data_IF_251111153604
#
_entry.id   IF_251111153604
#
_cell.length_a   1.000
_cell.length_b   1.000
_cell.length_c   1.000
_cell.angle_alpha   90.00
_cell.angle_beta   90.00
_cell.angle_gamma   90.00
#
_symmetry.space_group_name_H-M   'P 1'
#
loop_
_entity.id
_entity.type
_entity.pdbx_description
1 polymer ?
#
# COMPACT_ATOMS: atom_id res chain seq x y z
N UNK A 1 32.17 6.61 -2.35
CA UNK A 1 32.04 6.60 -1.10
C UNK A 1 30.99 6.06 -0.44
N UNK A 2 31.24 5.87 1.22
CA UNK A 2 30.38 5.02 2.00
C UNK A 2 29.41 5.88 2.53
N UNK A 3 28.30 5.70 2.67
CA UNK A 3 27.38 6.59 3.52
C UNK A 3 27.44 5.50 4.85
N UNK A 4 27.28 6.95 5.58
CA UNK A 4 27.18 6.22 7.34
C UNK A 4 25.90 6.20 7.62
N UNK A 5 25.14 5.55 8.21
CA UNK A 5 23.74 5.15 8.78
C UNK A 5 23.70 4.70 10.03
N UNK A 6 22.69 5.40 10.77
CA UNK A 6 22.30 5.12 12.31
C UNK A 6 20.86 4.34 12.29
N UNK A 7 21.32 3.16 13.14
CA UNK A 7 19.95 2.61 13.44
C UNK A 7 19.51 2.29 15.17
N UNK A 8 18.31 2.95 15.61
CA UNK A 8 18.16 3.41 16.87
C UNK A 8 17.81 1.87 17.35
N UNK A 9 18.01 0.77 18.15
CA UNK A 9 17.77 -0.05 18.79
C UNK A 9 17.41 -0.17 20.10
N UNK A 10 16.33 -0.23 20.33
CA UNK A 10 16.09 0.36 22.37
C UNK A 10 16.95 1.23 23.01
N UNK A 11 16.39 2.53 21.97
CA UNK A 11 17.28 3.59 22.41
C UNK A 11 18.84 4.01 22.15
N UNK A 12 19.34 2.17 21.99
CA UNK A 12 20.87 2.65 21.34
C UNK A 12 21.20 2.56 20.33
N UNK A 13 22.29 3.50 19.53
CA UNK A 13 22.31 4.09 18.16
C UNK A 13 23.16 3.18 17.58
N UNK A 14 23.21 2.36 16.87
CA UNK A 14 24.13 1.44 15.67
C UNK A 14 24.33 2.23 14.27
N UNK A 15 25.85 2.39 14.64
CA UNK A 15 26.15 2.82 13.34
C UNK A 15 26.40 1.64 12.25
N UNK A 16 26.12 1.72 11.04
CA UNK A 16 26.19 0.77 10.31
C UNK A 16 26.99 2.00 8.64
N UNK A 17 27.41 1.01 7.83
CA UNK A 17 28.25 1.54 6.52
C UNK A 17 27.88 0.11 5.50
N UNK A 18 27.57 1.01 4.46
CA UNK A 18 27.34 -0.05 3.07
C UNK A 18 29.15 0.30 2.39
N UNK A 19 29.48 -1.13 2.33
CA UNK A 19 30.94 -0.95 1.70
C UNK A 19 30.58 -2.13 0.91
N UNK A 20 30.86 -1.96 -0.42
CA UNK A 20 31.05 -3.26 -1.55
C UNK A 20 29.79 -4.19 -1.38
N UNK A 21 28.53 -3.65 -1.66
CA UNK A 21 27.02 -4.03 -1.34
C UNK A 21 27.11 -4.71 0.07
N UNK A 22 28.00 -5.15 0.93
CA UNK A 22 28.02 -5.53 2.68
C UNK A 22 27.34 -4.49 3.16
N UNK A 23 26.86 -5.06 4.17
CA UNK A 23 26.75 -4.01 5.15
C UNK A 23 27.27 -4.07 6.82
N UNK A 24 27.95 -3.12 7.10
CA UNK A 24 29.29 -3.14 7.82
C UNK A 24 28.48 -2.72 9.18
N UNK A 25 28.63 -3.04 10.72
CA UNK A 25 28.45 -2.72 11.61
C UNK A 25 29.11 -2.16 12.82
N UNK A 26 29.58 -1.28 13.25
CA UNK A 26 30.04 -0.63 14.23
C UNK A 26 30.46 -1.77 15.79
N UNK A 27 30.90 -2.36 15.76
CA UNK A 27 31.38 -3.47 16.73
C UNK A 27 31.25 -3.22 17.87
N UNK A 28 31.98 -1.75 18.31
CA UNK A 28 31.54 -1.49 19.86
C UNK A 28 30.21 -1.38 20.12
N UNK A 29 29.04 -0.41 18.96
CA UNK A 29 27.78 0.13 19.11
C UNK A 29 27.16 -1.76 19.22
N UNK A 30 27.44 -2.46 18.21
CA UNK A 30 26.36 -4.18 18.67
C UNK A 30 26.66 -4.73 19.98
N UNK A 31 27.95 -4.57 20.50
CA UNK A 31 28.36 -4.90 21.88
C UNK A 31 27.73 -3.89 23.12
N UNK A 32 27.65 -2.76 22.99
CA UNK A 32 27.13 -2.68 23.60
C UNK A 32 25.83 -2.40 24.12
N UNK A 33 24.79 -2.51 23.01
CA UNK A 33 23.50 -3.24 22.68
C UNK A 33 23.10 -4.19 23.17
N UNK A 34 24.33 -5.38 23.13
CA UNK A 34 24.11 -6.48 23.41
C UNK A 34 24.48 -7.35 25.05
N UNK A 35 25.18 -6.19 25.84
CA UNK A 35 25.60 -5.99 26.84
C UNK A 35 27.07 -7.06 27.05
N UNK A 36 27.72 -6.74 26.22
CA UNK A 36 28.79 -7.45 25.92
C UNK A 36 29.78 -6.34 26.46
N UNK A 37 30.59 -6.78 27.44
CA UNK A 37 31.56 -5.61 27.91
C UNK A 37 32.67 -5.65 27.44
N UNK A 38 33.49 -6.52 26.92
CA UNK A 38 34.73 -6.65 25.79
C UNK A 38 34.29 -6.75 25.08
N UNK A 39 34.08 -5.84 23.97
CA UNK A 39 34.31 -5.66 22.53
C UNK A 39 35.46 -6.23 22.04
N UNK A 40 36.74 -5.96 22.17
CA UNK A 40 37.57 -6.64 21.17
C UNK A 40 37.60 -8.24 21.56
N UNK A 41 37.41 -8.79 23.16
CA UNK A 41 37.54 -10.33 23.14
C UNK A 41 36.49 -10.72 22.20
N UNK A 42 35.16 -10.51 22.32
CA UNK A 42 34.14 -11.16 21.44
C UNK A 42 34.14 -10.91 19.84
N UNK A 43 34.78 -9.87 19.44
CA UNK A 43 35.08 -9.81 18.02
C UNK A 43 36.42 -10.67 17.73
N UNK A 44 37.51 -10.95 18.63
CA UNK A 44 38.70 -11.56 18.38
C UNK A 44 37.93 -13.43 17.87
N UNK A 45 37.01 -13.63 18.78
CA UNK A 45 36.02 -14.97 18.77
C UNK A 45 35.73 -15.25 17.53
N UNK A 46 35.14 -13.87 16.68
CA UNK A 46 34.72 -13.86 15.02
C UNK A 46 35.67 -14.34 14.50
N UNK A 47 34.91 -15.48 12.88
CA UNK A 47 36.02 -15.58 11.96
C UNK A 47 36.70 -14.36 11.15
N UNK A 48 38.19 -14.78 10.42
CA UNK A 48 38.55 -13.84 10.23
C UNK A 48 37.37 -12.89 9.00
N UNK A 49 36.80 -13.36 8.55
CA UNK A 49 35.88 -13.30 7.24
C UNK A 49 35.20 -11.92 7.98
N UNK A 50 34.15 -12.11 9.27
CA UNK A 50 33.02 -12.23 9.96
C UNK A 50 33.63 -10.15 10.36
N UNK A 51 34.76 -10.40 10.73
CA UNK A 51 35.29 -8.85 11.20
C UNK A 51 36.21 -8.22 10.40
N UNK A 52 36.35 -7.03 10.14
CA UNK A 52 37.03 -5.77 9.42
C UNK A 52 37.55 -4.40 10.05
N UNK A 53 38.14 -3.67 9.11
CA UNK A 53 38.26 -2.21 9.55
C UNK A 53 37.68 -1.04 9.00
N UNK A 54 36.63 -0.79 9.27
CA UNK A 54 36.29 0.32 8.66
C UNK A 54 36.57 1.75 8.59
N UNK A 55 36.74 2.76 7.53
CA UNK A 55 37.19 4.20 7.72
C UNK A 55 35.78 4.43 7.57
N UNK A 56 35.59 5.40 8.92
CA UNK A 56 34.07 6.42 9.35
C UNK A 56 34.99 7.76 9.62
N UNK A 57 34.22 8.61 9.39
CA UNK A 57 34.45 10.09 9.57
C UNK A 57 33.33 10.47 10.96
N UNK A 58 34.54 11.17 11.91
CA UNK A 58 33.97 11.37 13.26
C UNK A 58 34.59 12.72 13.20
N UNK A 59 34.05 13.36 14.06
CA UNK A 59 34.32 14.75 14.64
C UNK A 59 35.99 14.82 15.02
N UNK A 60 36.52 13.92 14.81
CA UNK A 60 38.32 13.95 15.20
C UNK A 60 38.83 14.13 13.59
N UNK A 61 38.04 13.46 12.75
CA UNK A 61 38.76 13.30 11.28
C UNK A 61 38.28 11.71 10.94
N UNK A 62 38.67 11.34 9.48
CA UNK A 62 38.95 9.72 9.53
C UNK A 62 39.29 8.92 10.54
N UNK A 63 38.71 7.98 10.95
CA UNK A 63 39.11 7.02 12.06
C UNK A 63 38.69 5.68 11.37
N UNK A 64 39.80 4.79 11.68
CA UNK A 64 39.67 3.38 11.04
C UNK A 64 39.14 2.65 12.78
N UNK A 65 37.62 1.79 12.37
CA UNK A 65 37.27 1.61 13.34
C UNK A 65 37.22 0.23 13.28
N UNK A 66 36.93 -1.46 14.33
CA UNK A 66 36.42 -2.09 14.41
C UNK A 66 34.87 -2.59 13.98
N UNK A 67 34.47 -2.73 12.87
CA UNK A 67 33.64 -3.55 12.27
C UNK A 67 33.17 -5.06 11.95
N UNK A 68 31.86 -5.88 12.23
CA UNK A 68 31.62 -6.81 12.07
C UNK A 68 30.87 -6.59 10.59
N UNK A 69 31.09 -7.60 9.79
CA UNK A 69 29.63 -8.18 8.63
C UNK A 69 28.18 -8.31 9.24
N UNK A 70 27.20 -8.84 8.36
CA UNK A 70 26.09 -9.18 8.93
C UNK A 70 26.11 -11.07 9.88
N UNK A 71 27.22 -11.42 9.07
CA UNK A 71 27.60 -12.98 9.96
C UNK A 71 28.27 -12.47 11.00
N UNK A 72 29.03 -11.97 11.29
CA UNK A 72 29.78 -11.56 12.44
C UNK A 72 28.45 -10.90 13.51
N UNK A 73 27.48 -10.69 12.97
CA UNK A 73 26.57 -9.77 13.71
C UNK A 73 25.81 -10.91 14.39
N UNK A 74 25.12 -11.96 13.53
CA UNK A 74 24.65 -13.15 14.11
C UNK A 74 25.29 -13.66 14.87
N UNK A 75 26.23 -14.28 14.73
CA UNK A 75 27.51 -14.86 15.52
C UNK A 75 27.58 -14.30 17.15
N UNK A 76 27.65 -12.92 16.95
CA UNK A 76 27.19 -11.86 18.66
C UNK A 76 26.21 -12.28 18.98
N UNK A 77 24.70 -11.75 18.35
CA UNK A 77 23.59 -11.86 18.76
C UNK A 77 23.49 -13.16 19.23
N UNK A 78 23.69 -14.61 18.51
CA UNK A 78 23.68 -16.26 18.99
C UNK A 78 24.19 -16.46 20.76
N UNK A 79 25.44 -15.87 20.47
CA UNK A 79 26.35 -16.21 21.75
C UNK A 79 26.05 -14.68 23.10
N UNK A 80 25.19 -13.92 22.46
CA UNK A 80 24.87 -13.40 23.74
C UNK A 80 23.66 -13.30 24.86
N UNK A 81 23.58 -13.12 25.95
CA UNK A 81 23.22 -13.65 26.94
C UNK A 81 21.61 -12.54 27.08
N UNK A 82 21.83 -11.22 26.50
CA UNK A 82 20.99 -10.62 26.89
C UNK A 82 19.64 -11.41 26.34
N UNK A 83 18.35 -10.49 27.13
CA UNK A 83 16.72 -11.47 27.05
C UNK A 83 16.03 -10.80 25.52
N UNK A 84 16.64 -9.81 25.33
CA UNK A 84 16.51 -9.44 23.27
C UNK A 84 16.90 -10.35 22.44
N UNK A 85 18.71 -10.40 22.83
CA UNK A 85 19.18 -11.69 22.01
C UNK A 85 18.56 -12.74 21.98
N UNK A 86 17.95 -13.40 23.23
CA UNK A 86 17.87 -14.89 23.33
C UNK A 86 15.64 -14.92 22.88
N UNK A 87 15.26 -13.47 22.44
CA UNK A 87 13.80 -13.57 21.89
C UNK A 87 14.24 -13.78 20.40
N UNK A 88 15.12 -12.88 19.65
CA UNK A 88 15.71 -12.76 18.20
C UNK A 88 16.43 -14.07 17.77
N UNK A 89 17.10 -14.54 18.96
CA UNK A 89 17.24 -16.00 18.62
C UNK A 89 16.69 -17.44 18.71
N UNK A 90 15.66 -17.47 19.27
CA UNK A 90 14.59 -17.83 19.75
C UNK A 90 13.59 -17.65 18.00
N UNK A 91 13.12 -16.80 18.16
CA UNK A 91 12.60 -16.62 16.35
C UNK A 91 13.01 -17.19 15.42
N UNK A 92 14.05 -16.87 15.04
CA UNK A 92 15.05 -17.37 13.88
C UNK A 92 15.22 -18.94 13.93
N UNK A 93 15.63 -19.38 15.17
CA UNK A 93 15.45 -20.76 15.43
C UNK A 93 14.20 -21.47 14.90
N UNK A 94 13.29 -20.98 15.60
CA UNK A 94 12.17 -21.72 15.90
C UNK A 94 11.05 -21.48 14.36
N UNK A 95 11.52 -20.16 14.09
CA UNK A 95 10.62 -19.81 12.67
C UNK A 95 10.94 -19.54 11.77
N UNK A 96 12.15 -18.92 11.62
CA UNK A 96 12.59 -18.30 10.43
C UNK A 96 13.16 -19.80 9.65
N UNK A 97 14.75 -19.90 10.57
CA UNK A 97 14.99 -21.15 9.50
C UNK A 97 14.76 -22.36 9.23
N UNK A 98 13.77 -23.22 10.48
CA UNK A 98 12.04 -24.37 9.66
C UNK A 98 11.54 -23.38 8.63
N UNK A 99 10.79 -22.13 8.76
CA UNK A 99 10.41 -21.73 7.32
C UNK A 99 11.10 -21.90 5.97
N UNK A 100 12.59 -21.03 5.89
CA UNK A 100 13.30 -21.19 5.16
C UNK A 100 13.44 -22.50 4.20
N UNK A 101 13.64 -23.47 5.64
CA UNK A 101 14.02 -25.12 4.95
C UNK A 101 12.76 -25.93 4.37
N UNK A 102 11.64 -25.07 4.62
CA UNK A 102 10.74 -25.88 3.97
C UNK A 102 9.76 -25.32 2.88
N UNK A 103 9.87 -23.93 2.85
CA UNK A 103 9.39 -23.36 1.95
C UNK A 103 10.43 -22.90 0.89
N UNK A 104 11.83 -22.53 1.30
CA UNK A 104 12.50 -21.61 0.46
C UNK A 104 12.87 -20.30 0.23
N UNK A 105 11.44 -19.77 1.12
CA UNK A 105 11.36 -18.34 1.23
C UNK A 105 10.66 -18.15 2.72
N UNK A 106 10.95 -16.90 3.49
CA UNK A 106 10.34 -16.15 5.04
C UNK A 106 9.92 -14.77 4.41
N UNK A 107 8.42 -14.90 4.63
CA UNK A 107 7.74 -13.16 4.22
C UNK A 107 7.49 -12.75 5.70
N UNK A 108 7.98 -11.67 5.97
CA UNK A 108 7.81 -10.81 7.39
C UNK A 108 6.27 -10.31 7.00
N UNK A 109 4.80 -10.83 7.05
CA UNK A 109 3.82 -10.47 6.55
C UNK A 109 2.84 -11.00 7.64
N UNK A 110 1.73 -11.00 8.06
CA UNK A 110 0.86 -11.12 8.85
C UNK A 110 0.77 -12.52 8.08
N UNK A 111 1.24 -13.75 9.22
CA UNK A 111 1.45 -15.18 9.07
C UNK A 111 0.47 -16.44 8.32
N UNK A 112 0.64 -16.93 7.29
CA UNK A 112 -0.36 -17.96 6.74
C UNK A 112 -0.07 -18.79 7.78
N UNK A 113 -1.44 -19.23 8.41
CA UNK A 113 -1.78 -20.42 9.24
C UNK A 113 -1.51 -21.92 8.44
N UNK A 114 -0.76 -22.28 8.55
CA UNK A 114 -0.30 -24.08 8.41
C UNK A 114 -1.37 -24.59 7.45
N UNK A 115 -0.89 -25.38 6.69
CA UNK A 115 -1.31 -26.60 6.25
C UNK A 115 -2.27 -27.02 4.79
N UNK A 116 -3.26 -26.10 5.14
CA UNK A 116 -4.07 -26.18 4.09
C UNK A 116 -3.55 -25.23 3.05
N UNK A 117 -2.70 -24.41 2.92
CA UNK A 117 -2.16 -23.44 1.98
C UNK A 117 -1.33 -24.28 1.01
N UNK A 118 -0.80 -25.13 0.98
CA UNK A 118 0.27 -25.61 -0.33
C UNK A 118 -1.13 -26.28 -1.25
N UNK A 119 -2.15 -26.94 -0.85
CA UNK A 119 -2.86 -27.31 -1.89
C UNK A 119 -3.83 -25.83 -2.33
N UNK A 120 -4.01 -24.94 -1.28
CA UNK A 120 -4.86 -23.12 -1.47
C UNK A 120 -3.61 -22.88 -3.25
N UNK A 121 -2.49 -22.42 -2.35
CA UNK A 121 -1.85 -22.32 -3.32
C UNK A 121 -1.44 -22.98 -4.62
N UNK A 122 -1.53 -24.17 -4.68
CA UNK A 122 -1.44 -24.59 -6.18
C UNK A 122 -2.83 -24.67 -6.60
N UNK A 123 -3.84 -24.51 -6.09
CA UNK A 123 -5.20 -23.83 -6.70
C UNK A 123 -4.97 -22.60 -7.19
N UNK A 124 -4.61 -21.66 -6.68
CA UNK A 124 -4.27 -20.59 -6.87
C UNK A 124 -3.88 -19.92 -7.82
N UNK A 125 -2.54 -20.50 -8.15
CA UNK A 125 -1.36 -20.82 -9.40
C UNK A 125 -2.16 -21.32 -10.35
N UNK A 126 -3.01 -22.48 -10.21
CA UNK A 126 -3.77 -23.12 -11.29
C UNK A 126 -4.66 -22.01 -11.51
N UNK A 127 -5.39 -21.33 -11.27
CA UNK A 127 -6.42 -20.27 -11.07
C UNK A 127 -6.05 -18.99 -11.74
N UNK A 128 -5.01 -18.79 -11.77
CA UNK A 128 -3.98 -17.41 -11.83
C UNK A 128 -3.93 -17.64 -13.34
N UNK A 129 -3.22 -19.23 -13.38
CA UNK A 129 -2.83 -19.60 -14.64
C UNK A 129 -3.93 -19.37 -15.99
N UNK A 130 -5.28 -20.00 -15.53
CA UNK A 130 -6.51 -20.38 -15.98
C UNK A 130 -7.17 -18.37 -16.22
N UNK A 131 -7.13 -17.64 -15.30
CA UNK A 131 -7.12 -16.38 -15.39
C UNK A 131 -6.64 -15.90 -16.70
N UNK A 132 -5.23 -15.62 -16.55
CA UNK A 132 -4.16 -14.93 -17.37
C UNK A 132 -4.60 -15.70 -18.93
N UNK A 133 -4.81 -16.59 -19.35
CA UNK A 133 -4.92 -17.50 -20.70
C UNK A 133 -6.42 -16.94 -20.88
N UNK A 134 -7.45 -16.49 -20.00
CA UNK A 134 -8.74 -15.60 -20.24
C UNK A 134 -7.94 -14.27 -20.85
N UNK A 135 -7.68 -13.62 -19.97
CA UNK A 135 -7.10 -12.06 -20.12
C UNK A 135 -6.08 -12.14 -21.69
N UNK A 136 -5.50 -12.95 -21.88
CA UNK A 136 -5.34 -12.96 -23.30
C UNK A 136 -5.88 -13.30 -24.26
N UNK A 137 -6.66 -14.65 -24.02
CA UNK A 137 -7.84 -15.00 -25.34
C UNK A 137 -8.75 -13.70 -25.52
N UNK A 138 -9.15 -12.71 -24.48
CA UNK A 138 -10.00 -11.66 -24.26
C UNK A 138 -9.33 -10.69 -25.14
N UNK A 139 -7.74 -10.31 -24.99
CA UNK A 139 -7.29 -9.38 -25.60
C UNK A 139 -6.99 -9.84 -26.70
N UNK A 140 -6.58 -10.60 -27.36
CA UNK A 140 -6.68 -11.41 -28.90
C UNK A 140 -7.96 -11.48 -29.75
N UNK A 141 -8.67 -12.38 -29.19
CA UNK A 141 -9.78 -12.66 -30.00
C UNK A 141 -11.26 -11.87 -29.63
N UNK A 142 -11.52 -11.40 -28.05
CA UNK A 142 -12.44 -10.67 -28.02
C UNK A 142 -13.15 -11.81 -26.69
N UNK A 143 -14.18 -11.14 -26.13
CA UNK A 143 -15.28 -11.05 -25.09
C UNK A 143 -15.61 -12.63 -25.45
N UNK A 144 -16.67 -13.04 -26.45
CA UNK A 144 -17.00 -14.24 -27.07
C UNK A 144 -15.54 -15.21 -27.02
N UNK A 145 -14.60 -15.45 -27.02
CA UNK A 145 -13.70 -16.12 -26.91
C UNK A 145 -13.63 -16.55 -26.24
N UNK A 146 -13.14 -15.22 -25.18
CA UNK A 146 -12.92 -15.73 -23.83
C UNK A 146 -14.02 -16.58 -22.98
N UNK A 147 -15.26 -16.69 -23.37
CA UNK A 147 -16.46 -16.70 -22.51
C UNK A 147 -16.71 -18.29 -23.14
N UNK A 148 -16.13 -18.56 -24.26
CA UNK A 148 -16.30 -20.19 -24.80
C UNK A 148 -14.82 -20.93 -24.22
N UNK A 149 -13.97 -20.09 -23.63
CA UNK A 149 -12.47 -20.75 -23.04
C UNK A 149 -12.83 -20.81 -21.42
N UNK A 150 -13.87 -19.72 -21.20
CA UNK A 150 -14.01 -20.28 -19.55
C UNK A 150 -15.07 -21.58 -19.16
N UNK A 151 -15.90 -21.87 -20.03
CA UNK A 151 -16.73 -23.22 -19.71
C UNK A 151 -15.43 -24.84 -20.19
N UNK A 152 -14.49 -24.29 -20.79
CA UNK A 152 -13.54 -25.69 -21.28
C UNK A 152 -11.75 -25.62 -20.22
N UNK A 153 -12.23 -24.40 -19.54
CA UNK A 153 -10.78 -24.22 -18.40
C UNK A 153 -11.66 -24.63 -16.94
N UNK A 154 -13.09 -25.17 -17.02
CA UNK A 154 -13.53 -25.88 -15.71
C UNK A 154 -13.27 -24.47 -14.60
N UNK A 155 -13.63 -23.45 -14.61
CA UNK A 155 -13.57 -22.19 -13.86
C UNK A 155 -14.72 -22.40 -13.05
N UNK A 156 -14.75 -22.55 -11.66
CA UNK A 156 -16.01 -22.41 -10.44
C UNK A 156 -17.09 -21.71 -11.40
N UNK A 157 -18.51 -22.24 -10.99
CA UNK A 157 -19.36 -21.15 -11.56
C UNK A 157 -19.33 -20.11 -10.28
N UNK A 158 -18.96 -19.43 -10.60
CA UNK A 158 -19.25 -17.94 -9.25
C UNK A 158 -20.70 -17.75 -8.67
N UNK A 159 -20.86 -18.30 -7.81
CA UNK A 159 -22.41 -18.24 -7.35
C UNK A 159 -22.36 -16.55 -7.30
N UNK A 160 -23.53 -16.22 -7.54
CA UNK A 160 -23.39 -14.56 -7.49
C UNK A 160 -23.57 -13.71 -6.31
N UNK A 161 -22.76 -14.22 -5.13
CA UNK A 161 -22.57 -13.83 -3.90
C UNK A 161 -21.18 -12.29 -3.69
N UNK A 162 -20.32 -12.87 -4.84
CA UNK A 162 -18.87 -12.12 -4.78
C UNK A 162 -17.95 -11.72 -6.35
N UNK A 163 -18.58 -13.05 -7.42
CA UNK A 163 -18.12 -12.55 -7.89
C UNK A 163 -19.28 -13.22 -9.41
N UNK A 164 -20.20 -12.85 -8.84
CA UNK A 164 -20.77 -11.71 -9.61
C UNK A 164 -21.14 -10.82 -8.28
N UNK A 165 -21.57 -9.76 -8.66
CA UNK A 165 -21.67 -9.00 -9.37
C UNK A 165 -23.16 -9.45 -10.58
N UNK A 166 -23.61 -8.49 -11.37
CA UNK A 166 -23.89 -8.78 -12.42
C UNK A 166 -23.06 -8.28 -13.45
N UNK A 167 -23.40 -8.03 -15.12
CA UNK A 167 -23.46 -6.79 -15.50
C UNK A 167 -24.37 -6.41 -15.11
N UNK A 168 -24.75 -5.64 -14.35
CA UNK A 168 -25.02 -4.23 -13.54
C UNK A 168 -25.00 -3.37 -14.61
N UNK A 169 -25.44 -2.47 -14.93
CA UNK A 169 -25.20 -1.05 -15.14
C UNK A 169 -24.62 -0.02 -14.56
N UNK A 170 -23.78 0.28 -14.93
CA UNK A 170 -22.63 1.49 -13.85
C UNK A 170 -23.75 2.34 -12.52
N UNK A 171 -24.99 1.89 -13.08
CA UNK A 171 -25.83 2.60 -11.88
C UNK A 171 -26.30 1.44 -10.56
N UNK A 172 -25.65 0.50 -10.71
CA UNK A 172 -26.37 -0.72 -9.72
C UNK A 172 -25.40 -0.63 -8.64
N UNK A 173 -24.21 0.25 -8.75
CA UNK A 173 -23.11 0.23 -6.86
C UNK A 173 -22.91 1.59 -6.92
N UNK A 174 -24.12 2.29 -6.15
CA UNK A 174 -24.21 3.92 -6.15
C UNK A 174 -23.20 4.31 -4.91
N UNK A 175 -23.01 3.62 -3.65
CA UNK A 175 -22.46 3.47 -2.30
C UNK A 175 -21.00 3.17 -2.67
N UNK A 176 -20.71 2.40 -3.59
CA UNK A 176 -19.11 1.97 -4.30
C UNK A 176 -18.69 3.44 -5.02
N UNK A 177 -19.35 3.49 -5.72
CA UNK A 177 -19.32 4.29 -6.94
C UNK A 177 -18.76 5.87 -5.75
N UNK A 178 -19.25 6.32 -4.76
CA UNK A 178 -18.93 7.57 -3.56
C UNK A 178 -17.97 7.21 -3.35
N UNK A 179 -17.66 6.00 -2.52
CA UNK A 179 -16.79 5.53 -2.25
C UNK A 179 -15.57 5.56 -2.77
N UNK A 180 -15.69 4.98 -4.19
CA UNK A 180 -14.45 5.29 -5.00
C UNK A 180 -13.79 6.46 -5.10
N UNK A 181 -15.00 7.76 -5.74
CA UNK A 181 -14.24 9.14 -5.99
C UNK A 181 -13.82 9.75 -4.33
N UNK A 182 -13.83 9.23 -3.40
CA UNK A 182 -13.93 11.02 -1.81
C UNK A 182 -12.45 9.63 -1.56
N UNK A 183 -11.81 8.28 -2.13
CA UNK A 183 -10.23 8.19 -1.57
C UNK A 183 -9.73 8.28 -2.62
N UNK A 184 -9.81 8.61 -3.68
CA UNK A 184 -9.33 8.86 -5.12
C UNK A 184 -8.09 9.76 -4.34
N UNK A 185 -7.03 9.97 -5.19
CA UNK A 185 -5.92 11.22 -5.20
C UNK A 185 -6.27 12.16 -5.63
N UNK A 186 -5.99 13.91 -5.01
CA UNK A 186 -6.27 14.92 -5.64
C UNK A 186 -5.05 15.62 -5.58
N UNK A 187 -3.82 16.05 -6.11
CA UNK A 187 -2.59 16.10 -6.04
C UNK A 187 -1.52 15.43 -5.12
N UNK A 188 -0.47 15.71 -5.00
CA UNK A 188 0.64 15.51 -4.12
C UNK A 188 0.76 14.90 -2.71
N UNK A 189 -0.44 13.59 -2.90
CA UNK A 189 -0.99 12.20 -1.88
C UNK A 189 -1.72 13.00 -1.09
N UNK A 190 -2.82 13.95 -1.48
CA UNK A 190 -4.09 14.33 -0.58
C UNK A 190 -5.28 13.57 -1.26
N UNK A 191 -6.26 12.28 -0.31
CA UNK A 191 -7.70 12.20 -0.84
C UNK A 191 -8.54 13.28 -1.43
N UNK A 192 -9.30 12.94 -2.07
CA UNK A 192 -10.72 13.85 -2.08
C UNK A 192 -11.47 13.82 -0.83
N UNK A 193 -11.63 12.84 0.12
CA UNK A 193 -11.99 12.67 1.30
C UNK A 193 -11.16 13.97 2.25
N UNK A 194 -10.11 14.05 2.46
CA UNK A 194 -9.69 14.75 3.04
C UNK A 194 -9.64 16.26 2.66
N UNK A 195 -9.51 16.79 1.19
CA UNK A 195 -9.62 17.90 0.36
C UNK A 195 -10.86 18.30 0.78
N UNK A 196 -12.37 17.69 1.10
CA UNK A 196 -13.68 18.30 1.08
C UNK A 196 -13.34 18.56 3.04
N UNK A 197 -13.11 17.75 3.68
CA UNK A 197 -13.11 17.73 4.67
C UNK A 197 -12.82 19.01 4.96
N UNK A 198 -11.28 20.06 4.69
CA UNK A 198 -10.79 21.22 4.80
C UNK A 198 -11.80 22.17 3.79
N UNK A 199 -12.44 22.09 2.93
CA UNK A 199 -13.54 22.37 1.95
C UNK A 199 -15.05 22.85 2.49
N UNK A 200 -15.49 21.79 3.67
CA UNK A 200 -16.32 22.01 4.50
C UNK A 200 -16.22 23.18 5.47
N UNK A 201 -14.50 23.42 5.89
CA UNK A 201 -14.90 24.36 6.70
C UNK A 201 -14.20 25.74 6.35
N UNK A 202 -13.35 25.74 5.07
CA UNK A 202 -12.80 26.98 4.09
C UNK A 202 -13.80 27.27 2.79
N UNK A 203 -14.15 28.46 2.47
CA UNK A 203 -14.44 29.01 1.00
C UNK A 203 -13.51 28.53 0.08
N UNK A 204 -11.81 28.82 0.65
CA UNK A 204 -10.72 28.51 -0.21
C UNK A 204 -10.76 27.00 -0.51
N UNK A 205 -11.05 26.08 0.67
CA UNK A 205 -10.83 24.99 -0.10
C UNK A 205 -11.83 24.27 -0.67
N UNK A 206 -12.99 25.01 -0.41
CA UNK A 206 -14.31 25.01 -1.87
C UNK A 206 -13.96 25.33 -3.13
N UNK A 207 -13.14 26.44 -3.60
CA UNK A 207 -12.83 26.89 -4.67
C UNK A 207 -11.61 26.18 -4.84
N UNK A 208 -11.14 25.21 -4.62
CA UNK A 208 -9.76 24.35 -5.21
C UNK A 208 -10.77 22.81 -5.58
N UNK A 209 -11.77 22.58 -4.83
CA UNK A 209 -12.68 21.61 -5.17
C UNK A 209 -13.61 21.75 -6.62
N UNK A 210 -13.82 22.86 -6.83
CA UNK A 210 -14.14 23.19 -8.12
C UNK A 210 -13.51 23.42 -9.13
N UNK A 211 -12.18 23.45 -9.26
CA UNK A 211 -11.25 22.50 -10.22
C UNK A 211 -10.88 21.21 -10.50
N UNK A 212 -11.38 20.17 -9.04
CA UNK A 212 -11.82 18.81 -9.28
C UNK A 212 -13.08 18.40 -9.78
N UNK A 213 -13.62 19.50 -10.65
CA UNK A 213 -15.10 19.44 -11.00
C UNK A 213 -16.05 18.84 -9.77
N UNK A 214 -16.09 19.38 -8.18
CA UNK A 214 -16.91 19.31 -7.16
C UNK A 214 -16.80 20.38 -6.64
N UNK A 215 -18.58 21.01 -6.57
CA UNK A 215 -18.70 22.18 -5.71
C UNK A 215 -19.25 22.05 -4.98
N UNK A 216 -19.21 22.74 -3.72
CA UNK A 216 -19.98 22.92 -2.31
C UNK A 216 -20.63 23.76 -2.54
N UNK A 217 -21.85 23.57 -1.82
CA UNK A 217 -23.03 24.76 -1.96
C UNK A 217 -23.08 25.47 -2.43
N UNK A 218 -23.25 25.21 -4.10
CA UNK A 218 -24.30 25.60 -5.11
C UNK A 218 -25.06 26.73 -4.69
N UNK A 219 -24.91 28.02 -4.79
CA UNK A 219 -26.01 28.61 -4.96
C UNK A 219 -27.85 28.17 -5.18
N UNK A 220 -27.54 27.49 -6.15
CA UNK A 220 -29.30 26.64 -6.08
C UNK A 220 -29.66 25.43 -5.53
N UNK A 221 -28.28 25.24 -4.82
CA UNK A 221 -28.83 23.72 -3.73
C UNK A 221 -27.53 23.97 -2.68
N UNK A 222 -28.14 24.52 -1.62
CA UNK A 222 -27.30 25.60 -0.86
C UNK A 222 -26.80 24.14 0.38
N UNK A 223 -27.62 23.01 1.04
CA UNK A 223 -27.29 22.15 1.34
C UNK A 223 -26.57 21.11 0.23
N UNK A 224 -26.14 21.50 -0.71
CA UNK A 224 -25.45 20.49 -1.66
C UNK A 224 -24.35 20.56 -2.11
N UNK A 225 -23.55 19.20 -2.95
CA UNK A 225 -22.21 19.11 -3.25
C UNK A 225 -22.72 18.64 -4.53
N UNK A 226 -22.12 19.56 -5.35
CA UNK A 226 -22.42 19.04 -6.67
C UNK A 226 -21.04 18.48 -7.49
N UNK A 227 -21.76 17.52 -8.06
CA UNK A 227 -20.58 16.94 -8.69
C UNK A 227 -20.94 16.66 -10.37
N UNK A 228 -19.32 17.32 -11.21
CA UNK A 228 -19.54 17.88 -12.63
C UNK A 228 -20.17 16.09 -13.29
N UNK A 229 -20.96 16.31 -14.60
CA UNK A 229 -21.04 15.08 -15.55
C UNK A 229 -19.82 15.08 -16.42
N UNK A 230 -19.23 15.98 -16.24
CA UNK A 230 -17.88 16.24 -17.45
C UNK A 230 -16.81 16.99 -16.69
N UNK A 231 -15.92 16.59 -16.36
CA UNK A 231 -14.76 16.67 -15.95
C UNK A 231 -12.96 15.81 -15.95
N UNK A 232 -12.02 16.42 -16.75
CA UNK A 232 -10.48 15.37 -16.75
C UNK A 232 -10.68 15.23 -15.68
N UNK A 233 -10.09 15.55 -14.50
CA UNK A 233 -10.24 14.75 -13.45
C UNK A 233 -11.32 13.31 -12.93
N UNK A 234 -12.47 13.84 -13.52
CA UNK A 234 -13.53 12.69 -12.76
C UNK A 234 -13.18 11.54 -13.63
N UNK A 235 -12.99 11.76 -15.35
CA UNK A 235 -12.65 10.75 -15.67
C UNK A 235 -11.46 9.70 -15.84
N UNK A 236 -10.52 10.95 -14.87
CA UNK A 236 -9.23 9.44 -14.54
C UNK A 236 -9.63 9.13 -13.24
N UNK A 237 -10.35 9.41 -12.35
CA UNK A 237 -11.38 9.28 -11.02
C UNK A 237 -11.41 7.72 -11.59
N UNK A 238 -12.49 7.44 -12.33
CA UNK A 238 -13.20 6.47 -12.71
C UNK A 238 -12.34 5.59 -14.07
N UNK A 239 -11.46 5.81 -14.78
CA UNK A 239 -10.70 5.40 -15.73
C UNK A 239 -10.98 4.26 -15.76
N UNK A 240 -10.02 3.23 -14.61
CA UNK A 240 -10.36 2.11 -15.02
C UNK A 240 -11.69 1.64 -13.86
N UNK A 241 -13.05 1.72 -13.80
CA UNK A 241 -13.82 1.44 -13.13
C UNK A 241 -15.10 1.19 -13.87
N UNK A 242 -15.69 0.69 -13.54
CA UNK A 242 -17.15 0.07 -14.20
C UNK A 242 -18.11 1.68 -14.17
N UNK A 243 -17.61 2.61 -13.78
CA UNK A 243 -18.47 3.93 -13.58
C UNK A 243 -18.06 5.10 -14.54
N UNK A 244 -16.72 4.45 -15.15
CA UNK A 244 -16.28 5.50 -16.39
C UNK A 244 -17.49 5.85 -17.44
N UNK A 245 -17.32 7.46 -17.32
CA UNK A 245 -18.13 7.97 -18.22
C UNK A 245 -19.63 7.91 -18.01
N UNK A 246 -20.02 7.43 -16.35
CA UNK A 246 -21.26 6.60 -15.99
C UNK A 246 -21.36 6.75 -14.34
N UNK A 247 -20.42 7.14 -13.94
CA UNK A 247 -20.84 7.90 -12.23
C UNK A 247 -22.20 8.65 -12.23
N UNK A 248 -22.08 9.42 -12.63
CA UNK A 248 -23.60 10.27 -12.62
C UNK A 248 -24.91 9.38 -12.84
N UNK A 249 -24.89 8.12 -13.33
CA UNK A 249 -26.17 7.67 -12.91
C UNK A 249 -25.94 6.65 -12.09
N UNK A 250 -24.74 6.11 -11.32
CA UNK A 250 -25.14 5.95 -10.02
C UNK A 250 -24.97 6.79 -8.79
N UNK A 251 -24.22 8.09 -9.22
CA UNK A 251 -24.61 9.01 -8.09
C UNK A 251 -26.01 9.84 -8.06
N UNK A 252 -26.70 9.59 -9.04
CA UNK A 252 -28.41 9.65 -8.49
C UNK A 252 -29.14 8.58 -7.73
N UNK A 253 -28.35 7.63 -8.29
CA UNK A 253 -29.45 6.46 -7.38
C UNK A 253 -28.93 6.21 -5.35
N UNK A 254 -28.14 7.41 -5.22
CA UNK A 254 -27.80 7.91 -3.79
C UNK A 254 -29.21 8.60 -2.67
N UNK A 255 -29.50 8.42 -1.60
CA UNK A 255 -30.41 8.74 -0.86
C UNK A 255 -30.72 10.60 -1.18
N UNK A 256 -31.84 10.60 -1.60
CA UNK A 256 -31.85 12.40 -1.91
C UNK A 256 -30.86 12.86 -3.01
N UNK A 257 -29.84 12.29 -3.46
CA UNK A 257 -29.11 12.35 -4.31
C UNK A 257 -30.28 13.50 -5.44
N UNK A 258 -30.38 14.17 -6.39
CA UNK A 258 -30.92 14.77 -7.39
C UNK A 258 -29.92 15.33 -8.58
N UNK A 259 -30.41 15.46 -9.92
CA UNK A 259 -30.15 15.98 -11.04
C UNK A 259 -30.02 17.43 -11.26
N UNK A 260 -28.94 17.92 -11.27
CA UNK A 260 -29.05 19.66 -11.25
C UNK A 260 -30.37 20.30 -12.28
N UNK A 261 -31.18 20.98 -11.92
CA UNK A 261 -32.09 21.46 -12.87
C UNK A 261 -31.58 23.02 -13.80
N UNK A 262 -30.83 23.42 -13.60
CA UNK A 262 -29.46 24.03 -14.66
C UNK A 262 -28.58 23.88 -14.99
N UNK A 263 -27.67 24.41 -15.68
CA UNK A 263 -26.38 24.05 -15.35
C UNK A 263 -25.84 25.01 -14.35
N UNK A 264 -24.57 24.45 -13.12
CA UNK A 264 -24.07 25.20 -12.51
C UNK A 264 -22.75 25.48 -12.46
N UNK A 265 -22.17 26.57 -12.20
CA UNK A 265 -20.92 27.15 -13.02
C UNK A 265 -20.19 26.45 -11.99
N UNK A 266 -18.87 25.26 -12.43
CA UNK A 266 -18.32 24.78 -11.87
C UNK A 266 -16.66 24.95 -12.77
N UNK A 267 -15.71 25.21 -11.85
CA UNK A 267 -14.50 25.89 -12.51
C UNK A 267 -14.60 26.73 -14.16
N UNK A 268 -15.27 28.05 -13.61
CA UNK A 268 -15.82 28.76 -14.78
C UNK A 268 -16.71 28.49 -15.87
N UNK A 269 -16.85 27.30 -16.52
CA UNK A 269 -17.53 26.72 -16.53
C UNK A 269 -19.25 25.85 -16.65
N UNK A 270 -19.95 26.55 -17.40
CA UNK A 270 -21.65 25.82 -17.26
C UNK A 270 -21.62 24.50 -17.69
N UNK A 271 -21.93 23.50 -16.38
CA UNK A 271 -21.76 22.61 -16.35
C UNK A 271 -23.00 21.63 -15.86
N UNK A 272 -23.40 20.74 -16.09
CA UNK A 272 -24.53 19.39 -15.84
C UNK A 272 -24.28 18.64 -14.59
N UNK A 273 -24.59 18.84 -13.25
CA UNK A 273 -24.16 18.40 -12.37
C UNK A 273 -24.74 17.10 -11.61
N UNK A 274 -24.56 15.92 -10.83
CA UNK A 274 -25.34 15.38 -9.63
C UNK A 274 -25.18 16.12 -8.60
N UNK A 275 -26.23 16.23 -7.93
CA UNK A 275 -26.42 16.99 -6.40
C UNK A 275 -26.27 16.03 -5.52
N UNK A 276 -25.74 15.87 -4.69
CA UNK A 276 -25.65 15.01 -3.48
C UNK A 276 -26.04 15.55 -2.24
N UNK A 277 -26.60 15.45 -1.25
CA UNK A 277 -27.13 16.33 -0.20
C UNK A 277 -25.47 15.94 0.95
N UNK A 278 -25.53 17.34 1.36
CA UNK A 278 -24.47 17.77 2.70
C UNK A 278 -23.92 16.69 3.39
N UNK A 279 -24.94 16.43 4.10
CA UNK A 279 -24.82 15.86 5.07
C UNK A 279 -24.87 13.91 4.86
N UNK A 280 -25.05 13.54 3.49
CA UNK A 280 -24.83 12.69 2.64
C UNK A 280 -23.25 12.06 3.17
N UNK A 281 -22.67 13.30 2.36
CA UNK A 281 -21.05 13.06 1.71
C UNK A 281 -20.78 13.22 3.12
N UNK A 282 -20.89 14.27 4.04
CA UNK A 282 -20.54 14.13 5.48
C UNK A 282 -20.21 13.12 6.22
N UNK A 283 -20.94 12.10 6.02
CA UNK A 283 -21.15 10.46 6.49
C UNK A 283 -20.21 9.59 5.82
N UNK A 284 -19.37 10.33 4.90
CA UNK A 284 -18.48 9.42 3.91
C UNK A 284 -17.19 10.28 4.49
N UNK A 285 -17.11 11.75 5.10
CA UNK A 285 -15.84 11.70 5.13
C UNK A 285 -15.39 12.17 6.97
N UNK A 286 -16.31 11.79 7.95
CA UNK A 286 -16.28 11.72 8.95
C UNK A 286 -15.48 10.82 9.51
#
# INVERSE_FOLDING_TARGET
>A
MSALTIFDFEEHPVRTLSVDGLFWFIAKDVCTVLDIKNSRDAVAKLDRDEQGVVSTDTLGGQQKVTAVNESGLYSLIFSSRKSSAKKFKKWVTAEVLPALRQSGTYSMGPTPQKQEDAKQVLLVNEMNARANLLKEARYIYGREAAMALWDRLGLPEIAGEGVNEVAGTAADDPDGCLTHLINFTCGKNLSVRIALAFALADDIGARRMEQLGIKLRPHAYPDGVAIAYDHDYLWEVFRLTQWHGNWKLALQKLPAACQSQNAIMIDGKQRRAVVLPLALVESYVG
#
